data_IF_686876034602
#
_entry.id   IF_686876034602
#
_cell.length_a   1.000
_cell.length_b   1.000
_cell.length_c   1.000
_cell.angle_alpha   90.00
_cell.angle_beta   90.00
_cell.angle_gamma   90.00
#
_symmetry.space_group_name_H-M   'P 1'
#
loop_
_entity.id
_entity.type
_entity.pdbx_description
1 polymer ?
#
# COMPACT_ATOMS: atom_id res chain seq x y z
N UNK A 1 -24.82 79.36 11.08
CA UNK A 1 -23.85 77.88 11.15
C UNK A 1 -23.95 76.76 11.63
N UNK A 2 -24.61 75.75 11.18
CA UNK A 2 -24.93 74.56 12.03
C UNK A 2 -23.86 73.82 11.66
N UNK A 3 -22.76 73.44 12.72
CA UNK A 3 -21.98 72.52 12.94
C UNK A 3 -22.63 70.72 12.77
N UNK A 4 -22.30 69.97 11.98
CA UNK A 4 -22.66 68.63 12.17
C UNK A 4 -21.28 67.75 12.21
N UNK A 5 -21.69 67.46 13.51
CA UNK A 5 -20.02 66.26 14.34
C UNK A 5 -20.67 64.87 13.43
N UNK A 6 -19.95 64.49 12.17
CA UNK A 6 -19.94 62.81 12.26
C UNK A 6 -19.23 62.17 13.03
N UNK A 7 -19.51 61.68 14.29
CA UNK A 7 -18.64 60.74 15.25
C UNK A 7 -18.83 59.54 14.35
N UNK A 8 -17.49 59.05 13.93
CA UNK A 8 -16.79 57.95 13.51
C UNK A 8 -17.71 56.68 14.66
N UNK A 9 -18.39 55.95 13.60
CA UNK A 9 -18.71 54.60 14.56
C UNK A 9 -17.64 53.72 14.56
N UNK A 10 -17.10 53.40 15.64
CA UNK A 10 -16.28 52.48 16.07
C UNK A 10 -16.91 50.85 15.98
N UNK A 11 -17.06 50.46 14.72
CA UNK A 11 -17.56 49.00 14.98
C UNK A 11 -16.43 48.10 15.75
N UNK A 12 -17.17 47.42 16.97
CA UNK A 12 -16.29 46.92 18.08
C UNK A 12 -16.55 45.85 17.44
N UNK A 13 -15.68 44.76 16.83
CA UNK A 13 -15.93 43.34 16.99
C UNK A 13 -15.68 42.85 18.45
N UNK A 14 -17.37 42.01 18.71
CA UNK A 14 -17.64 41.43 19.98
C UNK A 14 -16.13 40.58 19.56
N UNK A 15 -15.06 40.23 19.94
CA UNK A 15 -14.36 39.10 20.19
C UNK A 15 -14.99 38.23 21.35
N UNK A 16 -16.05 37.09 20.48
CA UNK A 16 -16.78 36.12 21.29
C UNK A 16 -15.68 35.48 22.12
N UNK A 17 -15.44 35.53 23.48
CA UNK A 17 -15.02 34.51 24.51
C UNK A 17 -15.52 33.57 24.30
N UNK A 18 -15.07 32.70 23.36
CA UNK A 18 -15.61 30.97 23.62
C UNK A 18 -15.79 30.66 22.35
N UNK A 19 -15.76 31.60 21.13
CA UNK A 19 -16.89 31.28 19.73
C UNK A 19 -15.36 30.30 19.36
N UNK A 20 -14.00 30.10 19.80
CA UNK A 20 -12.65 29.35 19.03
C UNK A 20 -13.01 28.06 19.78
N UNK A 21 -13.46 27.92 21.11
CA UNK A 21 -13.57 26.40 21.96
C UNK A 21 -14.78 26.04 21.16
N UNK A 22 -15.50 26.10 20.73
CA UNK A 22 -16.77 25.19 20.25
C UNK A 22 -15.92 25.00 18.75
N UNK A 23 -15.60 25.74 18.17
CA UNK A 23 -15.45 25.43 16.41
C UNK A 23 -14.24 24.48 17.05
N UNK A 24 -12.88 24.55 17.94
CA UNK A 24 -11.57 23.97 17.78
C UNK A 24 -12.61 22.21 18.43
N UNK A 25 -13.58 22.31 19.25
CA UNK A 25 -13.69 20.83 19.45
C UNK A 25 -14.66 20.08 18.60
N UNK A 26 -15.33 20.87 17.23
CA UNK A 26 -16.69 20.22 16.66
C UNK A 26 -14.93 19.90 15.74
N UNK A 27 -14.28 20.44 14.95
CA UNK A 27 -13.20 20.59 14.32
C UNK A 27 -12.46 19.19 14.90
N UNK A 28 -12.04 18.82 15.53
CA UNK A 28 -11.37 18.03 16.48
C UNK A 28 -12.33 16.44 16.40
N UNK A 29 -12.96 16.62 16.91
CA UNK A 29 -14.23 15.70 16.79
C UNK A 29 -14.16 14.76 15.22
N UNK A 30 -14.43 16.15 14.33
CA UNK A 30 -14.78 15.18 12.55
C UNK A 30 -13.30 14.51 12.45
N UNK A 31 -12.06 15.57 12.90
CA UNK A 31 -10.99 14.53 12.66
C UNK A 31 -10.21 13.47 13.04
N UNK A 32 -11.04 13.16 14.51
CA UNK A 32 -10.88 12.14 15.09
C UNK A 32 -11.46 10.47 14.52
N UNK A 33 -12.85 11.10 14.33
CA UNK A 33 -13.96 10.07 13.29
C UNK A 33 -13.52 10.08 11.97
N UNK A 34 -12.90 10.97 11.30
CA UNK A 34 -11.90 10.22 10.16
C UNK A 34 -10.56 9.84 10.06
N UNK A 35 -9.97 9.53 11.13
CA UNK A 35 -8.52 9.32 11.46
C UNK A 35 -9.18 7.61 12.16
N UNK A 36 -9.94 7.30 12.84
CA UNK A 36 -10.81 6.09 12.46
C UNK A 36 -11.04 5.16 11.49
N UNK A 37 -11.63 5.90 10.76
CA UNK A 37 -11.76 4.80 9.32
C UNK A 37 -10.29 5.09 8.61
N UNK A 38 -9.67 5.74 8.54
CA UNK A 38 -8.36 5.73 7.55
C UNK A 38 -7.67 4.60 8.30
N UNK A 39 -7.33 5.12 9.64
CA UNK A 39 -6.30 3.60 10.52
C UNK A 39 -6.97 2.37 10.23
N UNK A 40 -8.04 2.23 10.25
CA UNK A 40 -8.72 1.00 9.75
C UNK A 40 -8.89 0.52 8.48
N UNK A 41 -8.83 1.35 7.58
CA UNK A 41 -8.82 1.14 5.91
C UNK A 41 -7.28 0.79 5.60
N UNK A 42 -6.27 1.84 6.35
CA UNK A 42 -5.24 1.78 5.69
C UNK A 42 -4.02 0.92 6.34
N UNK A 43 -4.49 0.61 7.85
CA UNK A 43 -4.18 -0.56 8.50
C UNK A 43 -4.50 -1.87 8.06
N UNK A 44 -5.77 -2.25 7.64
CA UNK A 44 -5.76 -3.26 6.76
C UNK A 44 -4.78 -3.30 5.53
N UNK A 45 -4.62 -2.43 4.94
CA UNK A 45 -4.09 -2.50 3.75
C UNK A 45 -2.18 -2.72 3.33
N UNK A 46 -2.30 -1.87 4.49
CA UNK A 46 -0.32 -2.09 5.23
C UNK A 46 -0.07 -3.68 6.02
N UNK A 47 -1.60 -3.80 6.79
CA UNK A 47 -0.79 -5.55 7.08
C UNK A 47 -1.42 -6.74 5.93
N UNK A 48 -2.20 -6.07 5.00
CA UNK A 48 -1.78 -7.24 3.66
C UNK A 48 -0.33 -7.61 2.84
N UNK A 49 -0.25 -5.82 2.67
CA UNK A 49 1.30 -5.56 2.07
C UNK A 49 2.57 -6.29 2.53
N UNK A 50 2.45 -5.94 4.24
CA UNK A 50 2.91 -6.10 5.06
C UNK A 50 3.09 -8.11 5.21
N UNK A 51 1.99 -8.48 5.27
CA UNK A 51 1.60 -10.29 5.39
C UNK A 51 1.97 -10.20 4.28
N UNK A 52 2.31 -10.16 2.70
CA UNK A 52 2.56 -10.08 1.56
C UNK A 52 4.63 -10.46 1.41
N UNK A 53 4.66 -9.21 1.84
CA UNK A 53 6.35 -8.94 1.99
C UNK A 53 6.72 -9.75 3.41
N UNK A 54 6.32 -10.11 4.19
CA UNK A 54 6.41 -11.15 5.26
C UNK A 54 6.54 -12.40 4.82
N UNK A 55 5.18 -12.98 4.14
CA UNK A 55 5.59 -14.61 3.57
C UNK A 55 6.24 -14.72 2.32
N UNK A 56 6.79 -13.25 1.62
CA UNK A 56 8.07 -13.38 0.85
C UNK A 56 9.29 -13.94 1.51
N UNK A 57 9.30 -12.62 2.83
CA UNK A 57 11.01 -12.73 3.44
C UNK A 57 11.17 -13.91 4.40
N UNK A 58 9.50 -14.22 4.45
CA UNK A 58 9.62 -15.66 5.90
C UNK A 58 10.14 -17.09 4.60
N UNK A 59 10.41 -16.82 3.45
CA UNK A 59 10.96 -17.48 2.56
C UNK A 59 9.42 -18.72 2.32
N UNK A 60 8.40 -18.67 3.01
CA UNK A 60 7.58 -19.75 2.58
C UNK A 60 7.17 -19.53 0.70
N UNK A 61 7.27 -18.73 0.21
CA UNK A 61 6.63 -18.68 -1.39
C UNK A 61 7.61 -18.83 -2.05
N UNK A 62 9.16 -18.18 -1.34
CA UNK A 62 10.46 -18.75 -1.89
C UNK A 62 10.84 -20.59 -1.73
N UNK A 63 10.18 -20.81 -0.86
CA UNK A 63 10.83 -22.47 -0.72
C UNK A 63 9.89 -23.02 -1.98
N UNK A 64 8.92 -23.29 -2.08
CA UNK A 64 8.20 -23.38 -3.12
C UNK A 64 8.66 -23.11 -4.42
N UNK A 65 8.90 -21.94 -4.94
CA UNK A 65 9.56 -21.77 -6.11
C UNK A 65 11.04 -21.86 -6.53
N UNK A 66 11.68 -22.02 -5.07
CA UNK A 66 13.47 -22.30 -4.79
C UNK A 66 13.14 -24.26 -5.11
N UNK A 67 12.44 -25.08 -4.66
CA UNK A 67 11.67 -25.95 -5.21
C UNK A 67 11.81 -26.70 -6.31
N UNK A 68 10.59 -25.26 -7.09
CA UNK A 68 10.55 -25.87 -8.74
C UNK A 68 11.32 -25.39 -9.46
N UNK A 69 12.27 -24.36 -9.06
CA UNK A 69 13.06 -23.91 -9.82
C UNK A 69 14.45 -25.16 -9.50
N UNK A 70 14.52 -25.38 -8.54
CA UNK A 70 15.49 -26.12 -8.43
C UNK A 70 15.43 -27.93 -9.36
N UNK A 71 14.09 -28.12 -9.03
CA UNK A 71 13.24 -28.91 -10.34
C UNK A 71 13.52 -29.48 -11.63
N UNK A 72 13.15 -27.39 -11.90
CA UNK A 72 13.89 -27.83 -13.15
C UNK A 72 14.78 -27.28 -13.94
N UNK A 73 16.21 -26.51 -12.79
CA UNK A 73 17.69 -27.07 -13.18
C UNK A 73 18.04 -28.65 -13.07
N UNK A 74 17.36 -28.92 -12.47
CA UNK A 74 17.70 -30.42 -12.36
C UNK A 74 17.30 -31.39 -13.73
N UNK A 75 16.07 -31.10 -14.23
CA UNK A 75 15.62 -31.85 -14.82
C UNK A 75 16.57 -30.75 -16.48
N UNK A 76 16.79 -29.44 -16.22
CA UNK A 76 17.82 -29.00 -17.27
C UNK A 76 18.99 -29.63 -17.62
N UNK A 77 19.64 -29.74 -16.42
CA UNK A 77 20.79 -30.49 -16.32
C UNK A 77 20.59 -32.08 -16.95
N UNK A 78 19.91 -32.63 -16.35
CA UNK A 78 19.72 -34.30 -17.24
C UNK A 78 19.49 -34.01 -18.66
N UNK A 79 18.42 -32.72 -19.39
CA UNK A 79 18.59 -33.16 -20.83
C UNK A 79 19.59 -31.99 -20.94
N UNK A 80 20.56 -31.50 -20.79
CA UNK A 80 22.08 -31.33 -21.08
C UNK A 80 22.84 -32.12 -21.26
N UNK A 81 22.86 -32.99 -20.15
CA UNK A 81 23.49 -34.23 -20.06
C UNK A 81 23.44 -35.34 -20.82
N UNK A 82 22.24 -35.07 -21.70
CA UNK A 82 21.88 -36.22 -22.76
C UNK A 82 22.53 -35.75 -24.28
N UNK A 83 23.16 -36.31 -24.78
CA UNK A 83 23.81 -36.37 -26.46
C UNK A 83 22.81 -36.43 -27.16
N UNK A 84 21.88 -35.69 -27.26
CA UNK A 84 20.92 -35.92 -28.89
C UNK A 84 21.99 -35.95 -29.99
N UNK A 85 21.69 -36.50 -30.39
CA UNK A 85 22.29 -36.83 -32.03
C UNK A 85 21.17 -37.12 -32.85
N UNK A 86 21.19 -36.98 -34.39
CA UNK A 86 20.46 -36.55 -35.30
C UNK A 86 18.87 -38.17 -35.18
N UNK A 87 19.32 -39.08 -34.86
CA UNK A 87 18.61 -39.85 -34.77
C UNK A 87 17.73 -40.12 -33.27
N UNK A 88 18.17 -38.87 -32.81
CA UNK A 88 17.25 -38.82 -31.09
C UNK A 88 16.44 -37.30 -31.03
N UNK A 89 16.32 -37.15 -32.09
CA UNK A 89 15.84 -35.61 -32.21
C UNK A 89 14.61 -35.44 -31.73
N UNK A 90 13.73 -36.24 -31.66
CA UNK A 90 12.21 -36.58 -31.25
C UNK A 90 12.33 -36.54 -29.74
N UNK A 91 13.17 -36.80 -28.90
CA UNK A 91 12.95 -36.72 -27.61
C UNK A 91 13.74 -35.83 -26.84
N UNK A 92 13.98 -34.86 -27.89
CA UNK A 92 14.50 -33.79 -27.16
C UNK A 92 13.35 -32.84 -27.15
N UNK A 93 12.81 -32.82 -28.29
CA UNK A 93 11.40 -32.04 -28.78
C UNK A 93 10.16 -32.15 -27.81
N UNK A 94 10.18 -33.57 -27.28
CA UNK A 94 8.58 -33.77 -26.42
C UNK A 94 9.11 -33.32 -24.97
N UNK A 95 10.27 -33.26 -24.73
CA UNK A 95 10.28 -32.34 -22.87
C UNK A 95 10.42 -31.39 -23.17
N UNK A 96 10.42 -30.79 -23.88
CA UNK A 96 10.30 -29.20 -23.64
C UNK A 96 8.91 -28.43 -23.62
N UNK A 97 7.74 -29.48 -24.20
CA UNK A 97 6.67 -29.09 -24.69
C UNK A 97 5.32 -29.65 -23.17
N UNK A 98 6.10 -30.04 -22.21
CA UNK A 98 5.41 -30.60 -21.07
C UNK A 98 5.43 -29.81 -19.97
#
# INVERSE_FOLDING_TARGET
>A
MLNFNIGGSKVNKLKQKGQGMTEYIIIVALIAVSAIGVYSFFGQTIRNQVAGLSSEMSGQESTAQITAAKGSATAATTVAAKKYNLGNYDEAANKSAK
#
